data_IF_774328437872
#
_entry.id   IF_774328437872
#
_cell.length_a   1.000
_cell.length_b   1.000
_cell.length_c   1.000
_cell.angle_alpha   90.00
_cell.angle_beta   90.00
_cell.angle_gamma   90.00
#
_symmetry.space_group_name_H-M   'P 1'
#
loop_
_entity.id
_entity.type
_entity.pdbx_description
1 polymer ?
#
# COMPACT_ATOMS: atom_id res chain seq x y z
N UNK A 1 -9.26 -49.71 -40.25
CA UNK A 1 -7.70 -48.86 -40.25
C UNK A 1 -7.98 -47.94 -39.12
N UNK A 2 -7.75 -48.48 -37.93
CA UNK A 2 -7.87 -48.33 -36.77
C UNK A 2 -6.22 -48.05 -36.11
N UNK A 3 -5.19 -46.75 -36.74
CA UNK A 3 -4.43 -46.13 -36.09
C UNK A 3 -3.67 -44.67 -36.38
N UNK A 4 -4.50 -44.09 -36.08
CA UNK A 4 -3.42 -42.54 -36.69
C UNK A 4 -4.06 -41.14 -35.85
N UNK A 5 -5.03 -41.85 -34.26
CA UNK A 5 -5.49 -40.86 -33.96
C UNK A 5 -4.58 -40.99 -32.04
N UNK A 6 -4.49 -41.88 -32.03
CA UNK A 6 -3.35 -41.79 -30.60
C UNK A 6 -1.94 -41.36 -30.19
N UNK A 7 -1.66 -40.75 -31.75
CA UNK A 7 -0.10 -40.27 -31.59
C UNK A 7 -0.33 -38.63 -31.41
N UNK A 8 -1.38 -38.06 -31.39
CA UNK A 8 -1.30 -36.04 -31.35
C UNK A 8 -1.51 -35.81 -29.81
N UNK A 9 -1.72 -36.69 -28.99
CA UNK A 9 -2.05 -36.58 -27.22
C UNK A 9 -1.14 -36.62 -26.56
N UNK A 10 0.04 -37.45 -27.19
CA UNK A 10 1.15 -37.43 -25.84
C UNK A 10 2.64 -36.40 -25.97
N UNK A 11 2.76 -35.35 -26.72
CA UNK A 11 2.99 -34.16 -27.12
C UNK A 11 2.86 -32.90 -26.51
N UNK A 12 1.68 -32.90 -26.36
CA UNK A 12 1.37 -31.72 -25.09
C UNK A 12 1.38 -31.56 -23.51
N UNK A 13 1.31 -33.02 -23.73
CA UNK A 13 1.28 -33.16 -21.45
C UNK A 13 2.53 -32.84 -21.11
N UNK A 14 3.85 -32.79 -21.74
CA UNK A 14 4.87 -32.94 -21.05
C UNK A 14 5.68 -30.87 -20.68
N UNK A 15 5.11 -30.39 -22.11
CA UNK A 15 5.16 -28.91 -22.10
C UNK A 15 4.75 -28.11 -21.17
N UNK A 16 3.33 -28.52 -20.61
CA UNK A 16 1.91 -28.02 -19.91
C UNK A 16 2.34 -28.32 -17.75
N UNK A 17 3.43 -29.11 -18.37
CA UNK A 17 3.83 -28.60 -16.66
C UNK A 17 4.97 -27.96 -15.95
N UNK A 18 5.68 -27.58 -16.83
CA UNK A 18 6.66 -26.39 -16.66
C UNK A 18 5.75 -25.12 -16.67
N UNK A 19 4.70 -24.66 -17.21
CA UNK A 19 4.08 -23.68 -17.21
C UNK A 19 2.88 -23.23 -15.81
N UNK A 20 2.60 -24.47 -15.26
CA UNK A 20 1.90 -24.32 -14.05
C UNK A 20 2.43 -24.17 -12.66
N UNK A 21 4.00 -24.36 -12.57
CA UNK A 21 4.69 -23.92 -11.65
C UNK A 21 4.56 -22.65 -11.59
N UNK A 22 4.97 -22.26 -12.74
CA UNK A 22 4.67 -20.65 -13.07
C UNK A 22 3.86 -19.61 -12.92
N UNK A 23 2.69 -20.39 -12.48
CA UNK A 23 1.42 -19.60 -12.33
C UNK A 23 0.77 -19.60 -11.07
N UNK A 24 1.59 -20.66 -9.99
CA UNK A 24 1.44 -20.46 -8.90
C UNK A 24 2.60 -19.98 -8.05
N UNK A 25 3.41 -18.88 -8.23
CA UNK A 25 4.67 -18.33 -7.32
C UNK A 25 3.48 -16.63 -7.29
N UNK A 26 2.62 -17.04 -6.40
CA UNK A 26 2.26 -15.17 -5.66
C UNK A 26 2.83 -14.92 -5.15
N UNK A 27 3.80 -14.50 -5.69
CA UNK A 27 4.77 -13.28 -5.17
C UNK A 27 3.94 -12.14 -4.51
N UNK A 28 3.82 -11.78 -3.78
CA UNK A 28 3.25 -10.86 -2.87
C UNK A 28 4.13 -9.67 -2.73
N UNK A 29 4.40 -9.02 -3.91
CA UNK A 29 5.29 -7.86 -3.11
C UNK A 29 4.81 -6.74 -2.15
N UNK A 30 5.25 -6.93 -1.25
CA UNK A 30 4.65 -5.80 0.02
C UNK A 30 5.70 -5.11 -0.04
N UNK A 31 5.09 -3.74 0.10
CA UNK A 31 5.17 -2.34 -0.62
C UNK A 31 5.49 -1.82 0.89
N UNK A 32 6.16 -2.39 2.15
CA UNK A 32 6.06 -1.55 3.66
C UNK A 32 7.15 -0.35 2.98
N UNK A 33 6.74 0.58 3.06
CA UNK A 33 7.56 1.84 3.09
C UNK A 33 7.56 3.45 2.39
N UNK A 34 5.90 3.22 2.01
CA UNK A 34 5.65 4.49 1.01
C UNK A 34 4.46 5.08 2.57
N UNK A 35 5.17 6.14 3.02
CA UNK A 35 3.82 6.89 3.36
C UNK A 35 2.79 7.57 2.27
N UNK A 36 1.73 7.47 2.43
CA UNK A 36 0.63 8.07 1.40
C UNK A 36 0.31 9.28 2.08
N UNK A 37 0.57 10.25 0.97
CA UNK A 37 0.32 11.42 1.20
C UNK A 37 -1.22 12.20 0.76
N UNK A 38 -2.02 12.38 1.18
CA UNK A 38 -3.62 12.87 0.57
C UNK A 38 -3.57 14.43 0.69
N UNK A 39 -4.39 15.55 0.01
CA UNK A 39 -4.37 16.60 0.01
C UNK A 39 -5.64 16.78 0.77
N UNK A 40 -6.62 15.55 0.65
CA UNK A 40 -7.80 15.96 1.44
C UNK A 40 -7.71 14.85 2.15
N UNK A 41 -8.64 15.42 3.70
CA UNK A 41 -9.15 14.59 4.99
C UNK A 41 -9.37 13.73 4.79
N UNK A 42 -10.41 13.75 3.18
CA UNK A 42 -11.70 12.62 3.13
C UNK A 42 -11.07 11.32 2.25
N UNK A 43 -10.08 11.86 1.39
CA UNK A 43 -9.16 10.37 0.62
C UNK A 43 -8.18 10.31 1.90
N UNK A 44 -7.62 10.11 2.86
CA UNK A 44 -7.10 9.64 3.94
C UNK A 44 -7.95 9.03 4.82
N UNK A 45 -8.69 9.56 4.72
CA UNK A 45 -9.76 8.63 5.64
C UNK A 45 -10.34 7.58 4.67
N UNK A 46 -10.53 7.61 3.23
CA UNK A 46 -11.06 6.27 2.67
C UNK A 46 -9.55 5.10 3.28
N UNK A 47 -8.54 6.37 2.78
CA UNK A 47 -7.25 4.83 3.46
C UNK A 47 -6.97 4.38 4.60
N UNK A 48 -7.25 4.99 5.49
CA UNK A 48 -7.37 5.01 6.83
C UNK A 48 -8.98 4.38 7.42
N UNK A 49 -9.19 3.08 7.02
CA UNK A 49 -10.50 2.87 7.75
C UNK A 49 -10.55 2.48 9.30
N UNK A 50 -9.44 2.25 9.70
CA UNK A 50 -9.09 1.65 11.03
C UNK A 50 -8.39 2.61 11.71
N UNK A 51 -7.99 3.57 11.24
CA UNK A 51 -6.70 4.22 12.03
C UNK A 51 -6.81 6.01 11.18
N UNK A 52 -6.30 6.62 12.63
CA UNK A 52 -6.66 7.94 12.58
C UNK A 52 -6.19 8.53 11.66
N UNK A 53 -6.31 9.70 10.81
CA UNK A 53 -6.10 10.76 9.85
C UNK A 53 -5.57 11.61 10.86
N UNK A 54 -4.10 12.16 10.20
CA UNK A 54 -3.43 13.23 11.20
C UNK A 54 -2.88 14.00 9.74
N UNK A 55 -2.72 15.14 9.93
CA UNK A 55 -2.22 16.44 9.27
C UNK A 55 -0.10 16.25 9.55
N UNK A 56 0.46 15.67 8.85
CA UNK A 56 1.93 15.71 8.61
C UNK A 56 2.35 17.42 8.33
N UNK A 57 3.25 17.90 8.44
CA UNK A 57 3.94 18.84 7.98
C UNK A 57 5.41 17.78 7.15
N UNK A 58 5.45 17.90 6.11
CA UNK A 58 6.34 16.80 5.18
C UNK A 58 7.80 17.43 5.70
N UNK A 59 7.96 18.42 5.52
CA UNK A 59 9.47 19.26 5.77
C UNK A 59 9.88 18.88 7.21
N UNK A 60 8.73 18.38 8.34
CA UNK A 60 9.62 18.75 9.66
C UNK A 60 9.59 16.85 9.95
N UNK A 61 8.76 16.49 9.67
CA UNK A 61 7.66 15.18 9.98
C UNK A 61 7.45 15.54 11.35
N UNK A 62 6.85 16.07 11.72
CA UNK A 62 5.72 16.56 12.78
C UNK A 62 4.48 16.67 12.14
N UNK A 63 3.22 15.44 12.99
CA UNK A 63 2.25 15.55 12.41
C UNK A 63 1.16 16.26 13.80
N UNK A 64 0.25 16.18 13.31
CA UNK A 64 -0.95 16.91 14.40
C UNK A 64 -2.39 16.04 13.91
N UNK A 65 -3.11 16.33 14.93
CA UNK A 65 -3.90 14.80 15.57
C UNK A 65 -5.06 16.61 15.33
N UNK A 66 -6.40 16.26 14.68
CA UNK A 66 -7.56 16.97 13.83
C UNK A 66 -8.12 17.53 16.04
N UNK A 67 -8.16 18.84 15.21
CA UNK A 67 -8.34 20.18 16.47
C UNK A 67 -7.45 20.47 17.04
N UNK A 68 -5.93 20.08 16.68
CA UNK A 68 -5.02 20.97 17.34
C UNK A 68 -4.78 22.00 16.17
N UNK A 69 -4.16 23.20 16.93
CA UNK A 69 -3.58 24.32 16.00
C UNK A 69 -2.91 24.12 14.32
N UNK A 70 -2.55 23.44 14.13
CA UNK A 70 -1.80 23.00 12.92
C UNK A 70 -2.00 22.15 12.26
N UNK A 71 -3.12 21.66 12.66
CA UNK A 71 -3.89 20.06 11.93
C UNK A 71 -4.41 21.42 10.12
N UNK A 72 -3.98 21.24 9.22
CA UNK A 72 -4.42 21.48 7.85
C UNK A 72 -3.72 22.54 7.35
N UNK A 73 -2.92 23.32 8.53
CA UNK A 73 -2.36 24.85 8.59
C UNK A 73 -1.26 25.09 8.15
N UNK A 74 -0.39 24.15 7.33
CA UNK A 74 0.80 24.38 6.57
C UNK A 74 1.35 24.32 5.27
N UNK A 75 1.74 24.97 4.61
CA UNK A 75 1.88 25.05 3.20
C UNK A 75 2.55 23.75 2.49
N UNK A 76 3.44 23.26 3.51
CA UNK A 76 4.25 21.72 3.31
C UNK A 76 3.74 20.81 4.32
N UNK A 77 2.21 20.70 3.86
CA UNK A 77 1.73 19.62 4.54
C UNK A 77 0.28 18.60 4.16
N UNK A 78 0.31 17.06 4.44
CA UNK A 78 -0.26 15.84 3.73
C UNK A 78 -1.35 15.21 4.99
N UNK A 79 -2.42 15.13 4.34
CA UNK A 79 -3.25 13.90 5.57
C UNK A 79 -2.49 12.99 4.80
N UNK A 80 -2.27 12.15 6.43
CA UNK A 80 -1.33 10.54 6.43
C UNK A 80 -2.16 10.02 7.33
N UNK A 81 -2.43 8.44 7.20
CA UNK A 81 -2.92 7.40 8.63
C UNK A 81 -1.85 7.77 10.06
N UNK A 82 -2.11 8.14 10.91
CA UNK A 82 -0.85 7.72 12.09
C UNK A 82 -0.38 6.75 12.04
N UNK A 83 -0.24 5.34 11.99
CA UNK A 83 0.60 4.70 11.83
C UNK A 83 1.43 4.36 10.44
N UNK A 84 0.88 5.04 10.04
CA UNK A 84 1.95 5.16 8.14
C UNK A 84 2.58 6.26 8.40
N UNK A 85 2.25 6.98 8.93
CA UNK A 85 3.20 8.51 9.93
C UNK A 85 4.04 7.79 10.82
N UNK A 86 4.04 7.37 11.74
CA UNK A 86 4.71 6.61 12.57
C UNK A 86 5.88 5.49 12.22
N UNK A 87 5.32 4.74 11.24
CA UNK A 87 5.92 3.42 10.29
C UNK A 87 7.45 4.46 9.55
N UNK A 88 7.02 5.35 9.24
CA UNK A 88 7.55 6.88 8.28
C UNK A 88 8.26 7.31 9.40
N UNK A 89 8.67 7.24 10.64
CA UNK A 89 9.14 7.68 11.46
C UNK A 89 9.20 8.91 11.82
N UNK A 90 8.10 9.60 11.44
CA UNK A 90 7.23 10.92 11.63
C UNK A 90 6.76 11.32 13.18
N UNK A 91 6.79 12.14 13.45
CA UNK A 91 6.21 12.36 15.07
C UNK A 91 5.22 12.98 15.40
N UNK A 92 4.43 12.72 16.77
CA UNK A 92 3.24 13.91 17.40
C UNK A 92 4.03 15.04 17.24
N UNK A 93 3.16 16.22 17.09
CA UNK A 93 3.15 17.10 18.62
C UNK A 93 3.29 16.96 19.96
N UNK A 94 4.73 17.63 20.05
CA UNK A 94 4.82 17.91 22.04
C UNK A 94 3.84 18.29 22.91
N UNK A 95 2.94 19.21 22.58
CA UNK A 95 2.49 20.08 23.00
C UNK A 95 0.85 20.44 22.61
N UNK A 96 0.48 19.55 21.96
CA UNK A 96 -0.65 19.41 21.18
C UNK A 96 -1.54 20.63 19.94
N UNK A 97 0.17 21.47 19.97
CA UNK A 97 -0.25 22.18 18.92
C UNK A 97 -0.33 22.14 17.74
#
# INVERSE_FOLDING_TARGET
MRNVVILGMRRAASAMLLVIVLLFTGVTVSVAGAVALFQTEQSAAAHCPRDVVVWVNTQTGVFHFKGQRWYAATKQGAFVCEAEALQGGMRATRNGQ
#
